data_IF_582662629448
#
_entry.id   IF_582662629448
#
_cell.length_a   1.000
_cell.length_b   1.000
_cell.length_c   1.000
_cell.angle_alpha   90.00
_cell.angle_beta   90.00
_cell.angle_gamma   90.00
#
_symmetry.space_group_name_H-M   'P 1'
#
loop_
_entity.id
_entity.type
_entity.pdbx_description
1 polymer ?
#
# COMPACT_ATOMS: atom_id res chain seq x y z
N UNK A 1 -2.30 29.00 -18.87
CA UNK A 1 -2.09 28.15 -19.01
C UNK A 1 -2.25 27.69 -17.40
N UNK A 2 -3.58 26.45 -16.74
CA UNK A 2 -3.86 25.62 -15.57
C UNK A 2 -3.00 25.52 -14.52
N UNK A 3 -3.22 25.91 -13.23
CA UNK A 3 -2.54 25.69 -12.06
C UNK A 3 -3.30 24.71 -11.62
N UNK A 4 -4.61 23.82 -11.78
CA UNK A 4 -4.99 23.19 -11.05
C UNK A 4 -4.37 21.40 -12.16
N UNK A 5 -3.40 21.73 -12.63
CA UNK A 5 -2.84 20.25 -12.97
C UNK A 5 -2.07 19.92 -12.03
N UNK A 6 -1.31 20.63 -11.54
CA UNK A 6 -0.26 19.71 -10.10
C UNK A 6 -0.74 19.15 -9.60
N UNK A 7 -2.06 19.25 -8.57
CA UNK A 7 -2.50 18.13 -7.69
C UNK A 7 -3.12 17.86 -7.98
N UNK A 8 -4.00 17.41 -8.93
CA UNK A 8 -4.55 16.40 -9.86
C UNK A 8 -3.58 15.02 -10.32
N UNK A 9 -2.58 15.61 -11.09
CA UNK A 9 -1.47 14.84 -11.44
C UNK A 9 -1.02 14.03 -10.59
N UNK A 10 -0.42 14.70 -9.63
CA UNK A 10 0.00 14.33 -8.06
C UNK A 10 -1.25 12.80 -7.76
N UNK A 11 -2.37 13.18 -7.76
CA UNK A 11 -3.40 11.46 -7.64
C UNK A 11 -3.19 10.92 -8.30
N UNK A 12 -3.10 10.95 -9.85
CA UNK A 12 -2.99 10.09 -10.97
C UNK A 12 -2.06 9.21 -10.56
N UNK A 13 -0.62 10.44 -10.21
CA UNK A 13 0.66 9.40 -10.54
C UNK A 13 0.66 8.83 -8.68
N UNK A 14 0.06 9.03 -7.96
CA UNK A 14 -0.62 8.40 -6.58
C UNK A 14 -1.10 6.77 -6.94
N UNK A 15 -2.37 7.05 -7.59
CA UNK A 15 -2.82 5.63 -7.87
C UNK A 15 -2.10 4.91 -9.12
N UNK A 16 -1.32 5.04 -9.55
CA UNK A 16 -0.02 4.78 -10.97
C UNK A 16 0.63 4.04 -9.37
N UNK A 17 1.40 4.83 -8.64
CA UNK A 17 2.19 4.04 -7.66
C UNK A 17 1.65 3.33 -6.94
N UNK A 18 0.19 3.15 -6.81
CA UNK A 18 -0.33 2.18 -5.56
C UNK A 18 -1.46 1.11 -6.67
N UNK A 19 -0.41 0.06 -7.01
CA UNK A 19 -1.39 -0.78 -7.38
C UNK A 19 -2.61 -1.38 -6.83
N UNK A 20 -3.52 -2.34 -7.36
CA UNK A 20 -3.92 -3.23 -6.64
C UNK A 20 -3.42 -4.66 -6.04
N UNK A 21 -3.31 -4.68 -4.53
CA UNK A 21 -2.71 -5.95 -3.84
C UNK A 21 -2.99 -7.47 -4.62
N UNK A 22 -2.34 -7.76 -4.90
CA UNK A 22 -2.32 -9.42 -5.08
C UNK A 22 -3.39 -10.12 -4.70
N UNK A 23 -4.32 -11.09 -5.18
CA UNK A 23 -5.00 -12.08 -4.01
C UNK A 23 -4.68 -12.82 -3.45
N UNK A 24 -5.59 -13.58 -2.71
CA UNK A 24 -4.52 -14.53 -1.43
C UNK A 24 -3.88 -15.52 -1.83
N UNK A 25 -3.83 -16.16 -2.99
CA UNK A 25 -3.08 -17.47 -3.55
C UNK A 25 -1.52 -16.48 -3.67
N UNK A 26 -1.00 -15.43 -3.51
CA UNK A 26 -0.09 -14.89 -3.95
C UNK A 26 0.83 -15.75 -2.48
N UNK A 27 2.31 -15.90 -2.51
CA UNK A 27 3.22 -15.81 -1.49
C UNK A 27 3.30 -14.82 -0.49
N UNK A 28 3.24 -14.68 1.09
CA UNK A 28 3.36 -13.70 1.70
C UNK A 28 4.44 -12.87 1.81
N UNK A 29 5.65 -13.31 1.40
CA UNK A 29 7.15 -12.71 1.08
C UNK A 29 6.75 -11.72 0.32
N UNK A 30 5.92 -12.20 -1.06
CA UNK A 30 6.15 -11.44 -2.17
C UNK A 30 4.69 -10.47 -2.07
N UNK A 31 3.53 -10.74 -0.91
CA UNK A 31 2.78 -9.64 -0.60
C UNK A 31 3.33 -8.50 0.07
N UNK A 32 4.56 -8.63 1.34
CA UNK A 32 5.07 -7.95 1.67
C UNK A 32 6.29 -7.18 1.13
N UNK A 33 6.86 -7.61 0.35
CA UNK A 33 7.82 -7.10 -0.25
C UNK A 33 7.47 -6.07 -1.17
N UNK A 34 5.99 -6.52 -1.87
CA UNK A 34 4.96 -5.64 -2.98
C UNK A 34 4.92 -4.44 -1.70
N UNK A 35 4.17 -4.50 -0.94
CA UNK A 35 4.04 -3.32 0.21
C UNK A 35 4.87 -2.46 0.39
N UNK A 36 5.98 -2.83 0.62
CA UNK A 36 7.38 -1.90 0.63
C UNK A 36 7.75 -0.92 -0.68
N UNK A 37 7.70 -1.79 -1.41
CA UNK A 37 8.01 -1.09 -2.73
C UNK A 37 6.97 0.19 -3.35
N UNK A 38 5.63 -0.11 -2.89
CA UNK A 38 4.40 0.89 -2.80
C UNK A 38 4.60 1.89 -2.43
N UNK A 39 5.19 2.02 -0.66
CA UNK A 39 5.85 2.65 0.21
C UNK A 39 6.71 3.50 -0.31
N UNK A 40 7.42 2.90 -0.21
CA UNK A 40 8.81 3.52 -1.57
C UNK A 40 8.78 4.50 -2.16
N UNK A 41 7.54 4.26 -3.53
CA UNK A 41 7.12 4.83 -4.25
C UNK A 41 6.26 6.04 -4.12
N UNK A 42 5.53 5.75 -3.16
CA UNK A 42 4.06 6.68 -2.30
C UNK A 42 4.12 7.88 -1.76
N UNK A 43 5.83 7.36 -0.81
CA UNK A 43 6.20 8.26 0.23
C UNK A 43 6.77 9.88 -0.42
N UNK A 44 7.32 10.41 -1.08
CA UNK A 44 8.19 11.12 -2.00
C UNK A 44 6.32 12.01 -2.71
N UNK A 45 5.37 11.06 -3.24
CA UNK A 45 4.29 11.76 -3.99
C UNK A 45 3.27 12.37 -2.76
N UNK A 46 3.29 11.75 -1.67
CA UNK A 46 2.45 12.19 -0.38
C UNK A 46 2.91 13.45 -0.02
N UNK A 47 4.35 13.17 -0.27
CA UNK A 47 4.90 15.14 0.79
C UNK A 47 4.57 15.82 -0.82
N UNK A 48 5.01 15.60 -1.64
CA UNK A 48 4.22 16.51 -2.79
C UNK A 48 3.46 17.09 -2.98
N UNK A 49 2.32 15.86 -2.45
CA UNK A 49 0.77 16.24 -2.66
C UNK A 49 0.67 17.51 -1.22
N UNK A 50 0.93 16.59 -0.12
CA UNK A 50 1.10 17.85 1.30
C UNK A 50 1.47 19.32 0.95
N UNK A 51 2.68 19.45 0.07
CA UNK A 51 3.20 20.50 -0.08
C UNK A 51 2.02 21.56 -0.97
N UNK A 52 1.54 20.54 -2.11
CA UNK A 52 0.56 21.44 -3.05
C UNK A 52 -0.30 21.75 -2.40
N UNK A 53 -0.81 21.31 -1.77
CA UNK A 53 -2.30 21.09 -0.62
C UNK A 53 -2.42 22.11 0.69
N UNK A 54 -1.32 22.99 1.02
CA UNK A 54 -1.21 23.56 1.94
C UNK A 54 -0.61 25.11 0.98
N UNK A 55 -0.77 24.88 -0.24
CA UNK A 55 -0.60 26.26 -0.70
C UNK A 55 -1.66 26.57 -1.62
N UNK A 56 -2.66 25.47 -1.65
CA UNK A 56 -4.15 25.28 -2.30
C UNK A 56 -4.75 24.56 -1.64
N UNK A 57 -5.97 24.62 -1.39
CA UNK A 57 -7.54 23.97 -1.14
C UNK A 57 -7.54 22.81 -2.30
N UNK A 58 -8.04 21.90 -2.44
CA UNK A 58 -7.98 20.91 -3.43
C UNK A 58 -9.69 20.85 -3.59
N UNK A 59 -9.98 21.33 -4.57
CA UNK A 59 -11.05 21.22 -5.42
C UNK A 59 -12.03 19.85 -5.45
N UNK A 60 -13.35 19.73 -5.49
CA UNK A 60 -14.37 18.68 -5.58
C UNK A 60 -13.86 17.38 -6.26
N UNK A 61 -13.41 18.23 -7.60
CA UNK A 61 -12.90 17.02 -8.63
C UNK A 61 -11.88 16.21 -8.02
N UNK A 62 -10.80 16.28 -7.22
CA UNK A 62 -10.39 14.94 -7.11
C UNK A 62 -10.81 13.87 -5.20
N UNK A 63 -12.04 14.53 -4.98
CA UNK A 63 -12.93 13.05 -4.38
C UNK A 63 -12.51 12.08 -4.76
N UNK A 64 -13.26 11.65 -5.70
CA UNK A 64 -13.47 10.21 -5.86
C UNK A 64 -11.70 9.12 -5.93
N UNK A 65 -10.67 10.26 -6.89
CA UNK A 65 -9.31 9.54 -6.84
C UNK A 65 -8.68 10.12 -5.27
N UNK A 66 -9.12 10.46 -4.83
CA UNK A 66 -8.68 10.30 -2.85
C UNK A 66 -9.20 8.97 -2.04
N UNK A 67 -10.81 8.96 -2.76
CA UNK A 67 -11.56 7.50 -2.15
C UNK A 67 -10.88 6.24 -2.75
N UNK A 68 -10.51 6.42 -3.97
CA UNK A 68 -9.76 5.56 -4.87
C UNK A 68 -8.42 5.12 -4.02
N UNK A 69 -7.54 5.96 -4.01
CA UNK A 69 -6.17 6.20 -3.05
C UNK A 69 -6.50 4.68 -1.50
N UNK A 70 -7.37 5.71 -1.40
CA UNK A 70 -7.76 5.17 0.55
C UNK A 70 -8.23 3.56 0.57
N UNK A 71 -9.20 3.42 -0.06
CA UNK A 71 -9.63 2.33 -0.31
C UNK A 71 -8.30 1.46 -1.00
N UNK A 72 -7.74 1.25 -1.57
CA UNK A 72 -6.59 0.34 -1.96
C UNK A 72 -5.13 0.41 -1.44
N UNK A 73 -5.30 1.37 -0.45
CA UNK A 73 -4.09 1.62 0.42
C UNK A 73 -4.99 0.60 1.87
N UNK A 74 -6.25 0.61 2.44
CA UNK A 74 -6.72 -0.46 2.87
C UNK A 74 -6.47 -1.45 2.54
N UNK A 75 -7.08 -2.26 1.33
CA UNK A 75 -6.23 -3.33 0.53
C UNK A 75 -4.86 -3.74 0.97
N UNK A 76 -4.64 -2.71 0.97
CA UNK A 76 -2.86 -3.83 0.85
C UNK A 76 -2.11 -3.06 2.27
N UNK A 77 -2.88 -2.76 3.19
CA UNK A 77 -2.85 -2.92 4.91
C UNK A 77 -3.24 -4.05 5.40
N UNK A 78 -4.17 -4.98 4.52
CA UNK A 78 -5.43 -5.98 5.06
C UNK A 78 -4.53 -7.50 4.59
N UNK A 79 -3.80 -7.36 3.30
CA UNK A 79 -3.07 -7.82 2.77
C UNK A 79 -1.99 -8.10 3.06
N UNK A 80 -1.35 -6.91 3.29
CA UNK A 80 0.23 -7.19 4.29
C UNK A 80 -0.10 -7.93 5.72
N UNK A 81 -1.05 -7.41 6.27
CA UNK A 81 -1.78 -8.25 8.04
C UNK A 81 -1.93 -9.59 7.68
N UNK A 82 -2.73 -10.12 6.57
CA UNK A 82 -2.88 -11.75 6.04
C UNK A 82 -1.71 -12.38 5.73
N UNK A 83 -0.93 -11.38 5.50
CA UNK A 83 0.57 -12.44 5.08
C UNK A 83 1.01 -12.96 6.02
N UNK A 84 1.39 -11.17 7.12
CA UNK A 84 1.93 -11.45 8.44
C UNK A 84 1.81 -12.70 9.10
N UNK A 85 0.18 -13.02 9.57
CA UNK A 85 -0.34 -13.67 10.27
C UNK A 85 -0.21 -15.29 9.55
N UNK A 86 0.21 -15.48 8.35
CA UNK A 86 0.11 -16.53 7.58
C UNK A 86 1.65 -17.18 7.61
N UNK A 87 2.37 -16.00 7.87
CA UNK A 87 4.30 -16.95 8.20
C UNK A 87 4.48 -16.99 9.83
N UNK A 88 3.54 -16.25 10.37
CA UNK A 88 3.26 -16.40 12.12
C UNK A 88 3.25 -17.71 12.18
N UNK A 89 1.93 -18.32 11.42
CA UNK A 89 1.50 -19.73 11.72
C UNK A 89 2.67 -20.87 10.99
N UNK A 90 3.23 -20.40 9.88
CA UNK A 90 4.20 -21.37 9.43
C UNK A 90 5.49 -21.40 10.16
N UNK A 91 6.04 -20.29 10.81
CA UNK A 91 6.95 -20.22 11.90
C UNK A 91 6.82 -21.24 13.16
N UNK A 92 5.32 -20.81 13.46
CA UNK A 92 4.61 -21.73 14.60
C UNK A 92 4.86 -22.82 14.63
N UNK A 93 4.39 -23.71 13.33
CA UNK A 93 4.16 -24.68 12.54
C UNK A 93 5.93 -25.58 12.49
N UNK A 94 6.70 -24.96 12.21
CA UNK A 94 7.91 -25.30 11.86
C UNK A 94 8.51 -25.82 13.45
N UNK A 95 8.22 -24.56 14.02
CA UNK A 95 8.86 -24.78 15.97
C UNK A 95 8.31 -25.58 16.29
N UNK A 96 7.22 -26.18 16.33
CA UNK A 96 6.48 -27.63 16.86
C UNK A 96 6.58 -28.56 16.41
N UNK A 97 7.15 -28.88 15.05
CA UNK A 97 7.49 -29.75 14.17
C UNK A 97 8.96 -30.00 15.12
N UNK A 98 10.25 -29.29 15.05
CA UNK A 98 11.15 -29.35 15.56
C UNK A 98 11.47 -29.77 16.73
N UNK A 99 10.25 -29.29 17.84
CA UNK A 99 10.70 -29.78 19.12
C UNK A 99 9.89 -31.57 19.06
N UNK A 100 9.15 -31.77 18.47
CA UNK A 100 8.40 -32.99 18.38
C UNK A 100 9.47 -34.39 17.67
N UNK A 101 10.09 -33.74 16.99
CA UNK A 101 11.25 -34.40 16.61
C UNK A 101 12.67 -34.11 17.07
N UNK A 102 12.90 -33.71 18.42
CA UNK A 102 13.89 -33.45 18.82
C UNK A 102 13.84 -34.77 20.00
N UNK A 103 14.71 -36.05 19.65
CA UNK A 103 14.76 -36.67 21.19
C UNK A 103 15.27 -36.67 22.30
#
# INVERSE_FOLDING_TARGET
MSRTAGTAELIERLLAATPEPPGDEVAPDRVLGGAVAVLEQVGPLLGALRLATAERPVGLEVGDAITALQDRTRRWIEAAARARTRTLDQLTQLNRARRAGSP
#
